data_IF_160023659615
#
_entry.id   IF_160023659615
#
_cell.length_a   1.000
_cell.length_b   1.000
_cell.length_c   1.000
_cell.angle_alpha   90.00
_cell.angle_beta   90.00
_cell.angle_gamma   90.00
#
_symmetry.space_group_name_H-M   'P 1'
#
loop_
_entity.id
_entity.type
_entity.pdbx_description
1 polymer ?
#
# COMPACT_ATOMS: atom_id res chain seq x y z
N UNK A 1 43.82 -0.57 -12.03
CA UNK A 1 42.59 -0.33 -12.07
C UNK A 1 41.68 -0.44 -11.06
N UNK A 2 41.22 -0.35 -9.94
CA UNK A 2 39.81 -0.34 -9.69
C UNK A 2 38.76 -0.40 -10.50
N UNK A 3 37.74 -1.29 -10.31
CA UNK A 3 37.08 -1.21 -11.29
C UNK A 3 35.93 -0.67 -10.35
N UNK A 4 34.94 0.37 -10.70
CA UNK A 4 33.95 1.54 -10.39
C UNK A 4 32.95 0.46 -9.91
N UNK A 5 33.18 -0.72 -11.03
CA UNK A 5 31.71 -1.58 -10.15
C UNK A 5 31.57 -2.59 -9.54
N UNK A 6 32.71 -2.32 -8.28
CA UNK A 6 32.02 -3.01 -6.97
C UNK A 6 31.37 -1.68 -6.49
N UNK A 7 29.89 -1.56 -7.46
CA UNK A 7 28.61 -0.77 -6.31
C UNK A 7 28.52 -1.92 -5.01
N UNK A 8 28.58 -0.94 -3.75
CA UNK A 8 28.06 -0.84 -2.79
C UNK A 8 26.40 -1.46 -3.33
N UNK A 9 26.00 -2.92 -2.78
CA UNK A 9 25.06 -3.38 -2.95
C UNK A 9 23.93 -2.20 -2.62
N UNK A 10 22.89 -1.80 -3.10
CA UNK A 10 22.36 -0.29 -2.91
C UNK A 10 21.04 -1.49 -2.05
N UNK A 11 20.54 -1.35 -0.88
CA UNK A 11 19.89 -1.39 -0.21
C UNK A 11 18.39 -1.10 -0.38
N UNK A 12 19.03 0.02 -0.62
CA UNK A 12 17.69 1.67 -0.24
C UNK A 12 17.59 1.80 -1.99
N UNK A 13 16.08 2.18 -1.77
CA UNK A 13 15.52 2.68 -3.43
C UNK A 13 14.50 3.65 -3.22
N UNK A 14 14.66 4.79 -3.53
CA UNK A 14 14.13 5.98 -3.60
C UNK A 14 13.09 6.67 -4.79
N UNK A 15 12.09 6.57 -4.75
CA UNK A 15 11.72 7.21 -6.32
C UNK A 15 10.63 8.46 -5.76
N UNK A 16 10.85 9.43 -6.62
CA UNK A 16 10.01 10.47 -6.49
C UNK A 16 9.24 10.82 -7.82
N UNK A 17 8.20 11.53 -7.59
CA UNK A 17 7.68 12.54 -8.68
C UNK A 17 6.65 13.79 -8.40
N UNK A 18 6.91 14.46 -9.37
CA UNK A 18 5.80 15.59 -8.87
C UNK A 18 5.42 15.84 -10.66
N UNK A 19 4.11 16.67 -10.31
CA UNK A 19 3.30 17.37 -11.53
C UNK A 19 2.59 18.54 -10.68
N UNK A 20 3.48 19.65 -11.53
CA UNK A 20 2.53 21.01 -11.30
C UNK A 20 1.81 21.29 -12.68
N UNK A 21 0.88 22.01 -12.07
CA UNK A 21 -0.14 22.72 -13.41
C UNK A 21 0.22 24.09 -13.40
N UNK A 22 1.00 24.72 -14.31
CA UNK A 22 1.45 26.07 -14.73
C UNK A 22 0.26 27.16 -15.02
N UNK A 23 -1.25 26.64 -15.31
CA UNK A 23 -2.15 27.59 -15.61
C UNK A 23 -2.80 27.59 -14.45
N UNK A 24 -3.01 26.61 -13.58
CA UNK A 24 -4.18 26.64 -11.98
C UNK A 24 -3.29 27.13 -11.25
N UNK A 25 -1.62 27.36 -11.28
CA UNK A 25 -0.55 27.51 -10.53
C UNK A 25 -0.87 26.67 -8.84
N UNK A 26 -1.01 25.22 -8.97
CA UNK A 26 -1.24 24.13 -8.12
C UNK A 26 -1.04 23.01 -8.37
N UNK A 27 0.08 22.22 -7.38
CA UNK A 27 0.69 20.68 -7.60
C UNK A 27 -0.82 19.97 -7.97
N UNK A 28 -0.62 19.02 -9.14
CA UNK A 28 -1.51 18.39 -9.54
C UNK A 28 -1.20 16.80 -8.83
N UNK A 29 -0.29 16.02 -9.19
CA UNK A 29 0.23 15.01 -8.53
C UNK A 29 1.29 14.75 -8.07
N UNK A 30 1.74 14.08 -7.08
CA UNK A 30 2.87 13.61 -6.49
C UNK A 30 3.25 12.62 -5.68
N UNK A 31 4.23 11.81 -5.92
CA UNK A 31 4.41 10.76 -5.35
C UNK A 31 5.95 10.58 -4.30
N UNK A 32 6.38 9.80 -3.49
CA UNK A 32 7.26 9.32 -2.59
C UNK A 32 7.41 7.69 -2.67
N UNK A 33 8.33 7.07 -2.45
CA UNK A 33 8.19 6.02 -2.47
C UNK A 33 9.90 5.83 -1.72
N UNK A 34 9.91 4.86 -0.80
CA UNK A 34 10.83 4.25 -0.52
C UNK A 34 10.85 2.97 0.18
N UNK A 35 12.39 2.51 -0.07
CA UNK A 35 11.90 0.71 -0.68
C UNK A 35 13.50 0.71 0.35
N UNK A 36 13.51 -0.71 1.06
CA UNK A 36 14.42 -0.94 1.52
C UNK A 36 14.44 -2.39 1.51
N UNK A 37 15.41 -3.51 1.32
CA UNK A 37 15.32 -4.70 1.15
C UNK A 37 16.69 -5.15 0.89
N UNK A 38 17.39 -5.55 1.58
CA UNK A 38 19.06 -6.14 1.66
C UNK A 38 19.00 -7.60 0.84
N UNK A 39 20.01 -7.54 0.28
CA UNK A 39 20.39 -8.76 -0.79
C UNK A 39 20.52 -10.05 0.33
N UNK A 40 21.88 -9.33 1.33
CA UNK A 40 21.96 -10.74 2.65
C UNK A 40 20.56 -11.50 3.20
N UNK A 41 19.95 -10.64 3.05
CA UNK A 41 18.62 -10.71 4.24
C UNK A 41 17.23 -10.29 3.04
N UNK A 42 16.92 -10.98 2.56
CA UNK A 42 15.71 -10.73 1.93
C UNK A 42 14.43 -10.52 2.79
N UNK A 43 13.96 -11.30 3.93
CA UNK A 43 13.15 -11.18 5.12
C UNK A 43 13.36 -9.81 5.29
N UNK A 44 14.20 -8.87 5.30
CA UNK A 44 14.09 -7.42 6.08
C UNK A 44 13.49 -6.44 4.57
N UNK A 45 12.61 -6.21 4.76
CA UNK A 45 11.84 -5.27 3.94
C UNK A 45 10.97 -4.49 4.76
N UNK A 46 10.95 -2.99 4.10
CA UNK A 46 10.37 -1.86 4.48
C UNK A 46 10.01 -0.69 3.52
N UNK A 47 8.67 -0.71 3.22
CA UNK A 47 8.37 0.32 2.48
C UNK A 47 7.84 1.58 2.85
N UNK A 48 7.97 2.50 2.65
CA UNK A 48 7.34 3.96 2.56
C UNK A 48 6.57 4.45 1.46
N UNK A 49 5.48 4.79 1.45
CA UNK A 49 5.55 5.53 0.39
C UNK A 49 4.34 6.83 0.75
N UNK A 50 4.30 7.72 0.16
CA UNK A 50 3.26 8.60 0.40
C UNK A 50 2.74 9.32 -1.04
N UNK A 51 1.50 9.40 -1.31
CA UNK A 51 1.16 9.48 -3.08
C UNK A 51 -0.29 10.91 -2.42
N UNK A 52 -0.10 11.89 -2.98
CA UNK A 52 -0.94 12.82 -3.46
C UNK A 52 -1.67 13.33 -4.95
N UNK A 53 -2.75 13.02 -5.51
CA UNK A 53 -3.35 13.15 -6.46
C UNK A 53 -4.81 14.64 -6.35
N UNK A 54 -4.42 15.27 -7.06
CA UNK A 54 -5.93 15.98 -7.25
C UNK A 54 -5.83 16.56 -9.20
N UNK A 55 -5.89 15.27 -9.78
CA UNK A 55 -6.24 15.52 -10.94
C UNK A 55 -7.76 15.68 -11.24
N UNK A 56 -8.25 14.85 -10.90
CA UNK A 56 -9.71 14.26 -11.25
C UNK A 56 -10.32 15.70 -11.73
N UNK A 57 -11.11 15.99 -13.01
CA UNK A 57 -11.78 17.05 -12.83
C UNK A 57 -13.63 16.95 -12.81
N UNK A 58 -13.78 17.83 -11.58
CA UNK A 58 -15.20 17.20 -11.46
C UNK A 58 -15.99 19.07 -11.98
N UNK A 59 -17.03 19.08 -12.18
CA UNK A 59 -18.35 19.90 -12.75
C UNK A 59 -18.80 20.86 -11.23
N UNK A 60 -18.42 21.62 -10.95
CA UNK A 60 -19.01 22.48 -9.38
C UNK A 60 -20.12 23.16 -9.91
N UNK A 61 -21.26 22.46 -9.24
CA UNK A 61 -22.81 22.81 -9.29
C UNK A 61 -23.13 24.28 -8.67
N UNK A 62 -22.44 24.61 -8.38
CA UNK A 62 -22.29 26.24 -7.18
C UNK A 62 -22.15 27.30 -8.06
N UNK A 63 -20.66 26.78 -9.13
CA UNK A 63 -19.68 28.02 -9.36
C UNK A 63 -20.27 28.37 -11.38
N UNK A 64 -20.89 26.53 -11.74
CA UNK A 64 -21.07 26.48 -13.29
C UNK A 64 -19.59 26.40 -14.07
N UNK A 65 -18.64 25.60 -13.27
CA UNK A 65 -17.61 25.57 -13.86
C UNK A 65 -16.62 24.16 -13.60
N UNK A 66 -16.17 24.01 -14.02
CA UNK A 66 -15.13 22.66 -14.19
C UNK A 66 -13.85 22.74 -13.25
N UNK A 67 -13.63 22.33 -12.41
CA UNK A 67 -12.50 22.41 -11.34
C UNK A 67 -11.58 21.11 -11.19
N UNK A 68 -10.21 21.08 -10.14
CA UNK A 68 -9.95 20.03 -10.45
C UNK A 68 -9.61 20.08 -9.07
N UNK A 69 -9.84 18.48 -8.71
CA UNK A 69 -10.26 18.39 -7.06
C UNK A 69 -12.25 18.80 -6.84
N UNK A 70 -12.44 18.94 -5.57
CA UNK A 70 -13.76 19.66 -5.65
C UNK A 70 -14.78 18.84 -3.88
N UNK A 71 -15.65 18.99 -3.84
CA UNK A 71 -16.03 18.66 -2.63
C UNK A 71 -17.28 17.70 -3.75
N UNK A 72 -17.71 16.97 -3.02
CA UNK A 72 -19.04 16.27 -2.49
C UNK A 72 -20.10 16.26 -2.00
N UNK A 73 -21.04 16.68 -2.91
CA UNK A 73 -22.75 16.56 -2.10
C UNK A 73 -22.92 18.90 -1.89
N UNK A 74 -23.89 19.26 -1.41
CA UNK A 74 -23.84 20.27 -1.07
C UNK A 74 -23.75 20.90 0.14
N UNK A 75 -22.97 22.04 0.16
CA UNK A 75 -22.46 22.58 1.77
C UNK A 75 -23.61 22.62 2.55
N UNK A 76 -23.48 22.36 3.84
CA UNK A 76 -24.33 21.97 4.90
C UNK A 76 -25.43 20.93 4.90
N UNK A 77 -24.82 19.96 4.21
CA UNK A 77 -25.75 18.63 4.20
C UNK A 77 -25.06 17.41 4.79
N UNK A 78 -25.52 16.99 5.59
CA UNK A 78 -24.72 15.35 6.08
C UNK A 78 -24.08 14.84 5.10
N UNK A 79 -24.44 14.84 3.60
CA UNK A 79 -23.73 14.02 2.52
C UNK A 79 -22.28 14.92 2.09
N UNK A 80 -22.26 16.27 2.29
CA UNK A 80 -21.19 16.91 2.14
C UNK A 80 -20.21 16.68 2.40
N UNK A 81 -18.73 16.53 1.53
CA UNK A 81 -18.09 16.30 2.24
C UNK A 81 -16.67 17.01 1.12
N UNK A 82 -15.75 17.81 1.46
CA UNK A 82 -14.84 18.62 1.21
C UNK A 82 -13.45 17.76 0.63
N UNK A 83 -13.09 18.22 -0.80
CA UNK A 83 -11.70 17.66 -1.08
C UNK A 83 -11.71 16.15 -1.40
N UNK A 84 -13.67 15.80 -1.60
CA UNK A 84 -13.68 13.96 -1.61
C UNK A 84 -12.34 13.64 -2.58
N UNK A 85 -12.64 14.16 -3.74
CA UNK A 85 -12.03 13.66 -5.17
C UNK A 85 -10.40 13.62 -4.98
N UNK A 86 -9.62 14.80 -4.09
CA UNK A 86 -8.33 14.50 -3.76
C UNK A 86 -8.10 12.85 -3.03
N UNK A 87 -6.34 13.11 -3.48
CA UNK A 87 -5.85 11.56 -2.88
C UNK A 87 -4.65 12.23 -2.49
N UNK A 88 -4.91 11.95 -1.07
CA UNK A 88 -3.82 12.04 -0.16
C UNK A 88 -3.70 10.66 0.71
N UNK A 89 -2.74 9.75 0.47
CA UNK A 89 -2.15 8.56 1.23
C UNK A 89 -0.88 8.42 1.58
N UNK A 90 -0.81 8.08 2.75
CA UNK A 90 0.62 7.37 3.23
C UNK A 90 0.43 5.72 2.92
N UNK A 91 1.44 4.91 2.60
CA UNK A 91 1.57 3.66 2.54
C UNK A 91 2.63 3.10 3.43
N UNK A 92 2.95 2.20 3.99
CA UNK A 92 3.61 2.04 4.83
C UNK A 92 3.42 0.61 5.01
N UNK A 93 4.58 -0.07 4.75
CA UNK A 93 4.16 -1.84 4.93
C UNK A 93 5.53 -2.15 5.08
N UNK A 94 6.04 -3.12 6.38
CA UNK A 94 7.60 -3.89 6.60
C UNK A 94 6.96 -5.31 6.69
N UNK A 95 8.68 -6.56 6.57
CA UNK A 95 8.45 -7.49 6.65
C UNK A 95 9.93 -7.32 7.32
N UNK A 96 9.78 -8.31 8.47
CA UNK A 96 11.02 -8.36 9.20
C UNK A 96 11.30 -9.19 10.37
N UNK A 97 12.21 -10.14 10.63
CA UNK A 97 12.61 -11.46 11.41
C UNK A 97 12.85 -10.96 12.72
N UNK A 98 11.53 -10.92 13.72
CA UNK A 98 12.41 -10.64 15.10
C UNK A 98 12.99 -11.62 16.14
N UNK A 99 13.25 -12.78 15.67
CA UNK A 99 13.89 -14.28 16.15
C UNK A 99 13.96 -15.07 15.03
N UNK A 100 14.57 -15.71 15.08
CA UNK A 100 14.99 -17.07 13.98
C UNK A 100 13.96 -17.55 13.65
N UNK A 101 13.38 -18.09 12.70
CA UNK A 101 12.09 -18.70 12.21
C UNK A 101 11.04 -17.95 12.07
N UNK A 102 11.21 -16.67 13.11
CA UNK A 102 9.51 -15.60 12.88
C UNK A 102 9.75 -14.36 12.33
N UNK A 103 8.93 -13.91 11.45
CA UNK A 103 9.11 -12.68 10.91
C UNK A 103 7.43 -12.05 11.03
N UNK A 104 7.90 -10.63 11.51
CA UNK A 104 6.70 -10.02 11.54
C UNK A 104 6.06 -9.54 9.68
N UNK A 105 4.89 -9.42 10.05
CA UNK A 105 4.07 -8.59 8.64
C UNK A 105 3.52 -7.75 9.10
N UNK A 106 3.57 -6.70 8.56
CA UNK A 106 2.40 -5.34 9.10
C UNK A 106 2.42 -4.44 7.71
N UNK A 107 1.14 -3.97 7.54
CA UNK A 107 1.20 -2.83 6.50
C UNK A 107 0.14 -1.77 7.22
N UNK A 108 0.21 -0.74 6.90
CA UNK A 108 -1.13 0.39 7.04
C UNK A 108 -0.61 1.43 6.18
N UNK A 109 -2.76 1.58 5.63
CA UNK A 109 -2.43 2.23 4.44
C UNK A 109 -3.90 3.55 4.95
N UNK A 110 -3.34 4.88 4.73
CA UNK A 110 -4.23 5.96 5.51
C UNK A 110 -4.48 6.86 4.48
N UNK A 111 -6.42 7.19 4.72
CA UNK A 111 -6.00 8.17 3.55
C UNK A 111 -6.60 9.55 4.09
N UNK A 112 -5.82 10.58 3.93
CA UNK A 112 -6.14 11.97 4.92
C UNK A 112 -7.22 12.57 4.82
N UNK A 113 -7.25 12.40 3.42
CA UNK A 113 -8.58 13.48 2.74
C UNK A 113 -9.89 13.21 3.23
N UNK A 114 -9.86 11.54 3.69
CA UNK A 114 -11.11 10.81 4.24
C UNK A 114 -11.02 10.68 5.32
N UNK A 115 -9.93 10.92 6.37
CA UNK A 115 -9.33 10.51 7.83
C UNK A 115 -9.90 9.34 7.97
N UNK A 116 -9.27 8.31 7.40
CA UNK A 116 -9.47 7.10 7.28
C UNK A 116 -8.73 5.95 7.25
N UNK A 117 -8.45 4.65 7.75
CA UNK A 117 -7.82 3.83 7.37
C UNK A 117 -8.60 2.80 6.21
N UNK A 118 -7.32 2.75 5.22
CA UNK A 118 -8.22 1.83 3.97
C UNK A 118 -7.85 1.20 4.05
N UNK A 119 -6.12 0.04 4.59
CA UNK A 119 -6.26 -1.61 4.71
C UNK A 119 -4.88 -0.92 6.04
N UNK A 120 -5.16 -2.14 6.88
CA UNK A 120 -4.32 -2.20 8.02
C UNK A 120 -4.61 -3.46 7.70
N UNK A 121 -3.07 -4.41 8.32
CA UNK A 121 -3.29 -5.71 8.41
C UNK A 121 -1.43 -6.04 9.32
N UNK A 122 -1.40 -6.64 10.13
CA UNK A 122 -0.29 -7.22 11.06
C UNK A 122 -0.55 -8.69 11.71
N UNK A 123 0.40 -9.47 11.34
CA UNK A 123 0.60 -10.76 11.88
C UNK A 123 1.99 -11.12 12.05
N UNK A 124 2.16 -12.61 12.29
CA UNK A 124 3.50 -13.57 12.23
C UNK A 124 3.44 -14.37 11.11
N UNK A 125 4.55 -14.50 10.82
CA UNK A 125 5.46 -15.88 10.13
C UNK A 125 5.92 -16.67 10.55
N UNK A 126 5.91 -17.84 11.21
CA UNK A 126 6.74 -18.77 10.82
C UNK A 126 7.21 -19.98 9.86
N UNK A 127 8.44 -19.76 9.64
CA UNK A 127 9.19 -20.23 8.50
C UNK A 127 10.45 -21.23 9.39
N UNK A 128 10.40 -22.65 8.66
CA UNK A 128 10.65 -23.23 8.90
C UNK A 128 11.37 -24.00 7.56
N UNK A 129 12.58 -25.42 7.16
CA UNK A 129 12.63 -25.23 6.55
C UNK A 129 12.13 -26.52 5.53
N UNK A 130 10.71 -26.91 6.22
CA UNK A 130 9.69 -27.99 5.58
C UNK A 130 8.15 -27.33 5.32
N UNK A 131 8.23 -26.34 6.31
CA UNK A 131 6.78 -25.53 5.77
C UNK A 131 6.89 -24.08 6.47
N UNK A 132 5.81 -23.58 6.48
CA UNK A 132 5.51 -21.69 6.38
C UNK A 132 4.32 -21.84 7.06
N UNK A 133 3.85 -20.96 8.58
CA UNK A 133 2.66 -21.03 9.36
C UNK A 133 2.60 -19.14 8.91
N UNK A 134 1.61 -18.62 8.27
CA UNK A 134 1.30 -17.32 8.34
C UNK A 134 0.00 -17.37 9.30
N UNK A 135 -0.41 -16.12 10.41
CA UNK A 135 -1.45 -15.65 11.43
C UNK A 135 -1.20 -14.33 11.37
N UNK A 136 -2.08 -13.85 10.13
CA UNK A 136 -2.53 -12.41 9.58
C UNK A 136 -4.03 -11.66 9.90
N UNK A 137 -4.01 -10.88 11.15
CA UNK A 137 -5.16 -9.75 11.14
C UNK A 137 -5.33 -9.06 10.44
N UNK A 138 -6.37 -9.08 9.57
CA UNK A 138 -6.52 -7.61 8.23
C UNK A 138 -7.80 -7.03 8.34
N UNK A 139 -7.92 -5.46 8.45
CA UNK A 139 -8.74 -4.68 8.40
C UNK A 139 -9.09 -4.35 6.67
N UNK A 140 -9.91 -3.72 5.79
CA UNK A 140 -10.06 -3.42 4.90
C UNK A 140 -11.21 -2.77 4.85
N UNK A 141 -11.62 -1.92 3.99
CA UNK A 141 -12.09 -0.99 2.79
C UNK A 141 -12.65 -1.67 1.85
N UNK A 142 -13.95 -1.99 1.43
CA UNK A 142 -13.82 -2.75 0.36
C UNK A 142 -14.45 -1.55 -0.76
N UNK A 143 -13.91 -1.53 -2.06
CA UNK A 143 -14.52 -0.16 -2.83
C UNK A 143 -15.10 -0.96 -3.77
N UNK A 144 -16.59 -0.32 -3.81
CA UNK A 144 -16.96 -0.82 -4.68
C UNK A 144 -16.95 -0.76 -5.96
N UNK A 145 -17.29 -1.92 -6.84
CA UNK A 145 -16.54 -2.37 -8.44
C UNK A 145 -16.70 -1.04 -9.28
N UNK A 146 -17.80 -0.37 -8.84
CA UNK A 146 -18.01 1.22 -9.64
C UNK A 146 -17.46 2.41 -9.24
N UNK A 147 -17.48 2.36 -7.92
CA UNK A 147 -16.86 3.68 -7.95
C UNK A 147 -15.26 3.72 -7.50
N UNK A 148 -14.48 4.06 -7.80
CA UNK A 148 -12.82 4.34 -7.68
C UNK A 148 -12.95 4.74 -6.06
N UNK A 149 -14.15 5.18 -5.86
CA UNK A 149 -14.10 6.14 -4.66
C UNK A 149 -15.13 5.32 -3.64
N UNK A 150 -14.10 4.52 -2.73
CA UNK A 150 -15.37 4.39 -1.53
C UNK A 150 -16.22 4.90 -0.91
N UNK A 151 -17.62 4.22 -0.93
CA UNK A 151 -18.84 5.29 -0.17
C UNK A 151 -18.34 5.95 1.31
N UNK A 152 -18.68 7.33 1.57
CA UNK A 152 -18.33 8.08 2.98
C UNK A 152 -18.61 6.59 3.86
N UNK A 153 -19.57 6.66 3.99
CA UNK A 153 -20.23 4.96 4.63
C UNK A 153 -19.83 3.89 5.07
N UNK A 154 -18.95 3.55 4.22
CA UNK A 154 -18.59 2.21 4.38
C UNK A 154 -17.92 1.67 5.86
N UNK A 155 -18.27 0.91 6.48
CA UNK A 155 -17.47 0.24 7.43
C UNK A 155 -16.81 -0.62 6.87
N UNK A 156 -15.17 -1.20 7.52
CA UNK A 156 -14.35 -1.77 6.66
C UNK A 156 -14.44 -3.04 7.55
N UNK A 157 -14.32 -4.09 6.74
CA UNK A 157 -13.97 -5.05 7.19
C UNK A 157 -13.14 -6.00 7.86
N UNK A 158 -13.54 -6.97 8.80
CA UNK A 158 -11.96 -7.51 9.70
C UNK A 158 -11.67 -9.10 9.30
N UNK A 159 -10.64 -9.36 8.77
CA UNK A 159 -10.74 -10.83 8.58
C UNK A 159 -9.22 -11.25 9.75
N UNK A 160 -9.32 -12.50 9.86
CA UNK A 160 -8.31 -13.35 10.66
C UNK A 160 -7.92 -14.55 9.69
N UNK A 161 -6.78 -14.30 8.93
CA UNK A 161 -6.12 -15.19 8.03
C UNK A 161 -4.97 -16.19 8.75
N UNK A 162 -5.37 -17.28 8.14
CA UNK A 162 -4.14 -18.74 8.61
C UNK A 162 -4.07 -19.35 7.14
N UNK A 163 -2.52 -19.54 6.94
CA UNK A 163 -2.10 -19.93 5.99
C UNK A 163 -0.86 -20.95 6.19
N UNK A 164 -1.18 -22.36 5.56
CA UNK A 164 -0.02 -23.25 5.81
C UNK A 164 0.40 -22.81 4.34
N UNK A 165 2.27 -23.49 4.25
CA UNK A 165 2.25 -23.58 3.06
C UNK A 165 3.58 -24.89 3.15
N UNK A 166 3.32 -25.69 2.47
CA UNK A 166 4.17 -26.87 2.54
C UNK A 166 5.49 -26.72 1.77
N UNK A 167 6.82 -26.44 1.60
CA UNK A 167 7.53 -26.41 0.71
C UNK A 167 7.89 -27.67 0.08
N UNK A 168 8.04 -27.95 -1.02
CA UNK A 168 8.46 -29.01 -1.88
C UNK A 168 7.44 -29.06 -2.41
N UNK A 169 5.92 -29.06 -2.34
CA UNK A 169 4.50 -29.61 -2.73
C UNK A 169 4.44 -28.09 -3.71
N UNK A 170 4.84 -28.10 -4.56
CA UNK A 170 4.31 -27.30 -5.46
C UNK A 170 2.96 -27.01 -5.76
N UNK A 171 2.30 -26.22 -5.84
CA UNK A 171 1.02 -25.75 -6.01
C UNK A 171 -0.17 -25.50 -5.01
N UNK A 172 -0.04 -25.77 -3.70
CA UNK A 172 -1.14 -25.63 -2.51
C UNK A 172 -0.48 -24.34 -1.82
N UNK A 173 -0.66 -23.43 -2.67
CA UNK A 173 -0.70 -21.62 -1.97
C UNK A 173 -1.82 -21.46 -1.85
N UNK A 174 -2.35 -20.63 -0.59
CA UNK A 174 -3.47 -20.24 -0.40
C UNK A 174 -3.56 -18.72 -0.83
N UNK A 175 -4.34 -18.97 -2.28
CA UNK A 175 -3.80 -17.85 -3.19
C UNK A 175 -4.68 -16.34 -2.64
N UNK A 176 -5.34 -16.36 -1.81
CA UNK A 176 -5.95 -15.17 -1.04
C UNK A 176 -4.95 -14.71 0.00
N UNK A 177 -3.81 -15.21 0.62
CA UNK A 177 -3.20 -14.73 1.64
C UNK A 177 -2.00 -13.88 0.65
N UNK A 178 -1.25 -15.02 -0.07
CA UNK A 178 -0.42 -14.71 -0.77
C UNK A 178 -0.84 -13.21 -2.14
N UNK A 179 -2.14 -13.50 -2.04
CA UNK A 179 -2.82 -11.97 -3.34
C UNK A 179 -2.86 -10.72 -2.34
N UNK A 180 -2.78 -10.67 -1.19
CA UNK A 180 -3.11 -9.40 -0.76
C UNK A 180 -1.47 -8.99 -0.02
N UNK A 181 -0.72 -9.89 0.30
CA UNK A 181 1.12 -9.88 0.35
C UNK A 181 1.96 -9.54 -0.56
N UNK A 182 1.35 -9.75 -1.33
CA UNK A 182 2.26 -9.19 -2.85
C UNK A 182 1.57 -8.06 -3.73
N UNK A 183 0.09 -7.51 -3.84
CA UNK A 183 -0.21 -6.52 -3.62
C UNK A 183 0.54 -5.19 -2.59
N UNK A 184 0.38 -5.89 -1.52
CA UNK A 184 0.39 -4.90 0.26
C UNK A 184 2.57 -4.61 0.31
N UNK A 185 2.91 -5.58 -0.02
CA UNK A 185 4.07 -5.39 0.54
C UNK A 185 5.05 -5.54 -0.75
N UNK A 186 5.71 -4.02 -1.75
CA UNK A 186 6.87 -4.45 -2.53
C UNK A 186 7.77 -4.91 -1.58
N UNK A 187 8.36 -6.18 -2.95
CA UNK A 187 9.43 -7.01 -2.15
C UNK A 187 9.09 -8.19 -1.87
N UNK A 188 7.84 -8.22 -1.09
CA UNK A 188 7.58 -9.98 -1.06
C UNK A 188 7.68 -11.14 -2.14
N UNK A 189 7.60 -11.04 -3.23
CA UNK A 189 7.23 -11.83 -4.39
C UNK A 189 8.94 -12.16 -4.31
N UNK A 190 10.32 -11.01 -4.23
CA UNK A 190 11.37 -11.19 -4.42
C UNK A 190 11.98 -12.66 -3.58
N UNK A 191 11.30 -12.10 -2.13
CA UNK A 191 11.39 -12.77 -0.99
C UNK A 191 10.92 -14.25 -1.13
N UNK A 192 9.49 -14.34 -1.36
CA UNK A 192 9.53 -15.48 -1.55
C UNK A 192 10.29 -16.60 -2.85
N UNK A 193 10.25 -15.96 -3.70
CA UNK A 193 11.46 -16.01 -4.82
C UNK A 193 12.78 -17.03 -4.36
N UNK A 194 13.69 -16.21 -3.27
CA UNK A 194 14.66 -16.74 -2.22
C UNK A 194 14.81 -17.81 -1.53
N UNK A 195 13.43 -17.66 -0.91
CA UNK A 195 13.04 -18.82 0.13
C UNK A 195 12.89 -20.55 -0.32
N UNK A 196 12.56 -20.75 -2.18
CA UNK A 196 12.40 -21.86 -2.61
C UNK A 196 13.77 -22.15 -3.42
#
# INVERSE_FOLDING_TARGET
>A
PLSLHDALPIYWRATADYNWDTDSHSPRSGSAMFHYQPEDNPNKVVNLGYRYRNDQVVYNQLTGKWQFGGDYGTPGTDNYVKDYYKIQQHDFSMMWPIIPQWNLITRWQYDYARNRTLEAFGGFEYDNCCWKLRVINRYWVSNDEYSQIAPLNEKGDHGLFLQIVLKGLGGLTGAKVESFLDKGIQGYREREDQAF
#
